data_IF_643716182748
#
_entry.id   IF_643716182748
#
_cell.length_a   1.000
_cell.length_b   1.000
_cell.length_c   1.000
_cell.angle_alpha   90.00
_cell.angle_beta   90.00
_cell.angle_gamma   90.00
#
_symmetry.space_group_name_H-M   'P 1'
#
loop_
_entity.id
_entity.type
_entity.pdbx_description
1 polymer ?
#
# COMPACT_ATOMS: atom_id res chain seq x y z
N UNK A 1 -7.50 -32.98 17.34
CA UNK A 1 -6.57 -32.61 16.57
C UNK A 1 -7.29 -32.58 15.28
N UNK A 2 -7.85 -30.95 14.84
CA UNK A 2 -8.73 -30.64 13.58
C UNK A 2 -6.92 -29.84 12.94
N UNK A 3 -7.21 -30.62 11.84
CA UNK A 3 -6.51 -30.29 10.58
C UNK A 3 -7.07 -29.28 9.35
N UNK A 4 -6.18 -28.38 8.98
CA UNK A 4 -6.88 -27.47 8.17
C UNK A 4 -5.89 -27.81 6.63
N UNK A 5 -7.24 -28.18 6.15
CA UNK A 5 -6.91 -29.12 4.60
C UNK A 5 -7.14 -27.53 3.71
N UNK A 6 -5.83 -26.74 3.57
CA UNK A 6 -5.92 -25.58 2.48
C UNK A 6 -5.76 -25.92 1.29
N UNK A 7 -7.03 -25.34 0.10
CA UNK A 7 -7.47 -25.75 -0.85
C UNK A 7 -6.51 -25.18 -2.03
N UNK A 8 -6.20 -25.75 -3.00
CA UNK A 8 -5.27 -25.79 -3.98
C UNK A 8 -5.40 -24.15 -5.13
N UNK A 9 -4.58 -23.70 -4.87
CA UNK A 9 -4.75 -21.64 -5.54
C UNK A 9 -4.37 -21.92 -6.79
N UNK A 10 -5.41 -21.84 -8.02
CA UNK A 10 -5.16 -21.53 -8.88
C UNK A 10 -6.54 -20.82 -9.95
N UNK A 11 -6.21 -19.78 -10.55
CA UNK A 11 -4.95 -19.45 -11.24
C UNK A 11 -5.01 -17.85 -11.14
N UNK A 12 -4.44 -17.53 -12.42
CA UNK A 12 -3.58 -16.12 -12.06
C UNK A 12 -4.54 -14.61 -11.97
N UNK A 13 -4.16 -13.42 -11.47
CA UNK A 13 -5.10 -12.31 -10.80
C UNK A 13 -5.80 -11.00 -12.36
N UNK A 14 -5.09 -11.23 -13.27
CA UNK A 14 -6.12 -10.78 -14.27
C UNK A 14 -7.23 -10.88 -14.72
N UNK A 15 -8.09 -11.88 -13.66
CA UNK A 15 -9.16 -12.06 -13.50
C UNK A 15 -10.13 -10.62 -14.03
N UNK A 16 -10.63 -10.27 -15.46
CA UNK A 16 -11.76 -9.11 -15.42
C UNK A 16 -12.58 -8.32 -14.09
N UNK A 17 -12.90 -9.21 -13.13
CA UNK A 17 -13.38 -8.69 -12.24
C UNK A 17 -12.69 -8.81 -11.07
N UNK A 18 -11.06 -8.46 -10.66
CA UNK A 18 -10.24 -8.23 -9.52
C UNK A 18 -10.78 -6.55 -9.22
N UNK A 19 -11.24 -6.47 -8.09
CA UNK A 19 -11.44 -4.64 -7.47
C UNK A 19 -9.85 -4.30 -7.68
N UNK A 20 -9.63 -2.98 -8.26
CA UNK A 20 -8.41 -2.41 -8.45
C UNK A 20 -7.78 -1.97 -7.38
N UNK A 21 -6.28 -2.47 -6.83
CA UNK A 21 -5.35 -2.52 -5.65
C UNK A 21 -5.41 -1.27 -5.74
N UNK A 22 -4.96 -0.70 -4.61
CA UNK A 22 -3.70 0.68 -4.40
C UNK A 22 -3.00 0.48 -3.09
N UNK A 23 -1.91 0.51 -3.05
CA UNK A 23 -1.35 0.83 -1.84
C UNK A 23 -0.46 2.51 -1.27
N UNK A 24 -0.98 3.18 -0.36
CA UNK A 24 -0.53 4.29 -0.45
C UNK A 24 0.75 3.65 0.19
N UNK A 25 1.82 4.73 -0.05
CA UNK A 25 3.41 4.48 0.45
C UNK A 25 3.69 5.73 1.26
N UNK A 26 4.22 5.51 2.34
CA UNK A 26 4.56 6.69 3.34
C UNK A 26 5.10 8.15 2.47
N UNK A 27 4.13 9.25 2.58
CA UNK A 27 4.63 10.79 1.78
C UNK A 27 5.88 10.60 2.60
N UNK A 28 6.85 11.48 1.61
CA UNK A 28 7.92 11.85 1.73
C UNK A 28 8.18 13.23 2.07
N UNK A 29 8.73 14.60 3.76
CA UNK A 29 8.60 15.53 3.98
C UNK A 29 10.30 16.08 2.90
N UNK A 30 9.78 17.51 2.31
CA UNK A 30 10.74 17.91 1.95
C UNK A 30 11.56 19.21 2.53
N UNK A 31 12.66 19.01 2.60
CA UNK A 31 13.30 19.88 3.13
C UNK A 31 13.32 20.34 4.46
N UNK A 32 12.45 19.48 5.36
CA UNK A 32 12.92 19.63 6.62
C UNK A 32 13.56 18.52 7.62
N UNK A 33 13.67 19.01 9.01
CA UNK A 33 13.89 17.58 9.86
C UNK A 33 13.39 16.71 10.05
N UNK A 34 13.74 15.24 9.86
CA UNK A 34 12.72 14.21 9.78
C UNK A 34 12.40 14.17 11.04
N UNK A 35 12.54 14.67 12.34
CA UNK A 35 11.66 14.94 13.54
C UNK A 35 10.21 15.06 13.14
N UNK A 36 9.88 15.64 12.38
CA UNK A 36 8.38 15.86 11.84
C UNK A 36 7.94 15.17 10.77
N UNK A 37 8.26 13.63 10.47
CA UNK A 37 7.28 12.89 9.79
C UNK A 37 5.93 12.60 10.42
N UNK A 38 5.65 12.96 11.25
CA UNK A 38 4.23 12.58 11.59
C UNK A 38 3.39 13.32 11.04
N UNK A 39 3.87 14.36 9.90
CA UNK A 39 2.64 15.33 9.60
C UNK A 39 2.26 14.49 7.99
N UNK A 40 3.40 13.76 7.36
CA UNK A 40 3.32 13.20 6.28
C UNK A 40 2.96 11.76 6.62
N UNK A 41 3.17 10.82 7.31
CA UNK A 41 2.35 9.69 8.14
C UNK A 41 1.14 9.78 8.55
N UNK A 42 0.79 10.89 8.90
CA UNK A 42 -0.72 11.67 9.34
C UNK A 42 -1.42 11.49 8.12
N UNK A 43 -1.30 12.24 7.44
CA UNK A 43 -1.53 12.32 5.63
C UNK A 43 -1.76 10.62 5.04
N UNK A 44 -0.53 9.93 5.17
CA UNK A 44 -0.56 8.96 4.51
C UNK A 44 -1.38 8.38 4.86
N UNK A 45 -2.10 8.21 6.22
CA UNK A 45 -3.30 7.44 6.81
C UNK A 45 -4.26 7.82 6.45
N UNK A 46 -4.84 9.38 6.74
CA UNK A 46 -5.83 9.62 6.01
C UNK A 46 -6.37 9.74 5.00
N UNK A 47 -5.24 9.61 3.77
CA UNK A 47 -5.55 9.25 2.44
C UNK A 47 -6.01 7.36 2.56
N UNK A 48 -5.03 7.00 3.42
CA UNK A 48 -5.64 5.35 2.96
C UNK A 48 -7.02 4.77 3.59
N UNK A 49 -7.41 5.64 4.71
CA UNK A 49 -8.44 5.68 4.96
C UNK A 49 -10.06 6.01 4.23
N UNK A 50 -9.27 7.23 3.98
CA UNK A 50 -10.45 7.60 2.65
C UNK A 50 -10.35 7.10 1.64
N UNK A 51 -9.77 6.22 0.83
CA UNK A 51 -9.20 5.98 0.24
C UNK A 51 -10.18 4.16 0.64
N UNK A 52 -10.26 3.32 1.69
CA UNK A 52 -10.88 3.01 2.15
C UNK A 52 -12.56 2.55 2.13
N UNK A 53 -13.10 3.77 1.91
CA UNK A 53 -13.97 4.13 1.74
C UNK A 53 -14.97 3.80 0.27
N UNK A 54 -13.73 3.88 -0.71
CA UNK A 54 -14.18 3.39 -1.79
C UNK A 54 -14.36 1.97 -2.12
N UNK A 55 -15.84 1.01 -2.09
CA UNK A 55 -16.18 -0.36 -2.10
C UNK A 55 -15.69 -0.79 -3.10
N UNK A 56 -14.75 -0.16 -4.24
CA UNK A 56 -14.71 -0.97 -5.44
C UNK A 56 -12.97 -1.12 -5.31
N UNK A 57 -12.60 -0.40 -4.19
CA UNK A 57 -10.82 -0.17 -4.07
C UNK A 57 -10.52 -1.37 -3.21
N UNK A 58 -9.70 -2.00 -3.46
CA UNK A 58 -8.80 -2.70 -2.69
C UNK A 58 -7.76 -1.96 -1.96
N UNK A 59 -7.66 -1.65 -0.85
CA UNK A 59 -6.56 -0.74 -0.12
C UNK A 59 -5.36 -1.65 0.72
N UNK A 60 -4.30 -1.50 0.30
CA UNK A 60 -3.21 -2.00 1.05
C UNK A 60 -2.59 -1.58 2.47
N UNK A 61 -2.86 -2.11 2.97
CA UNK A 61 -2.73 -1.66 5.05
C UNK A 61 -1.46 -1.11 5.26
N UNK A 62 -1.60 0.06 5.37
CA UNK A 62 -0.17 0.73 6.06
C UNK A 62 0.71 0.35 6.68
N UNK A 63 0.97 -0.65 7.15
CA UNK A 63 1.63 -1.57 7.81
C UNK A 63 2.68 -2.16 6.85
N UNK A 64 1.83 -2.65 6.17
CA UNK A 64 2.53 -3.36 4.98
C UNK A 64 3.77 -2.51 3.80
N UNK A 65 3.01 -1.02 3.65
CA UNK A 65 3.48 0.05 2.95
C UNK A 65 4.99 0.64 3.92
N UNK A 66 4.74 0.59 5.02
CA UNK A 66 5.67 1.28 5.81
C UNK A 66 7.30 0.74 5.76
N UNK A 67 6.82 -0.64 5.72
CA UNK A 67 8.21 -0.85 5.64
C UNK A 67 9.00 -0.69 3.92
N UNK A 68 8.19 -0.09 3.20
CA UNK A 68 9.36 0.69 2.39
C UNK A 68 9.59 2.23 2.17
N UNK A 69 9.18 2.70 3.67
CA UNK A 69 9.91 4.35 3.66
C UNK A 69 11.44 3.98 3.59
N UNK A 70 11.66 5.15 2.44
CA UNK A 70 13.15 5.84 2.49
C UNK A 70 13.79 5.06 1.60
N UNK A 71 12.76 3.23 0.91
CA UNK A 71 13.55 2.54 0.56
C UNK A 71 14.00 3.04 -1.48
N UNK A 72 15.12 2.57 -1.30
CA UNK A 72 15.60 2.86 -2.58
C UNK A 72 15.15 1.83 -4.10
N UNK A 73 14.63 1.55 -3.50
CA UNK A 73 13.88 -0.26 -4.19
C UNK A 73 12.74 0.34 -5.46
N UNK A 74 12.78 -0.16 -6.32
CA UNK A 74 12.09 -0.07 -8.13
C UNK A 74 10.45 0.54 -6.80
N UNK A 75 9.88 0.81 -7.34
CA UNK A 75 8.41 1.06 -6.97
C UNK A 75 7.83 -0.17 -8.08
N UNK A 76 8.19 -0.65 -8.88
CA UNK A 76 7.14 -1.59 -9.74
C UNK A 76 7.66 -3.10 -8.67
N UNK A 77 8.72 -3.40 -8.22
CA UNK A 77 8.90 -4.54 -7.17
C UNK A 77 8.12 -4.22 -5.88
N UNK A 78 7.91 -2.94 -5.46
CA UNK A 78 7.24 -2.21 -4.06
C UNK A 78 6.09 -2.44 -4.44
N UNK A 79 4.96 -2.63 -5.42
CA UNK A 79 3.80 -2.89 -6.06
C UNK A 79 3.62 -4.44 -6.08
N UNK A 80 4.46 -4.99 -6.65
CA UNK A 80 4.75 -6.54 -7.07
C UNK A 80 4.77 -7.18 -5.46
N UNK A 81 5.60 -7.00 -4.77
CA UNK A 81 6.27 -7.22 -2.91
C UNK A 81 4.68 -7.10 -2.52
N UNK A 82 3.75 -5.75 -2.80
CA UNK A 82 2.38 -5.99 -1.60
C UNK A 82 1.22 -6.50 -2.21
N UNK A 83 1.35 -6.59 -3.86
CA UNK A 83 -0.31 -7.14 -4.34
C UNK A 83 -0.46 -5.86 -4.84
N UNK A 84 -0.15 -4.58 -5.20
CA UNK A 84 -0.93 -3.46 -5.75
C UNK A 84 -0.75 -3.61 -6.98
N UNK A 85 -1.97 -3.24 -7.56
CA UNK A 85 -2.14 -2.53 -8.89
C UNK A 85 -1.89 -1.23 -8.87
N UNK A 86 -1.61 -0.52 -7.88
CA UNK A 86 -0.97 1.09 -7.85
C UNK A 86 -0.70 1.57 -6.82
N UNK A 87 0.39 2.18 -7.05
CA UNK A 87 1.10 2.99 -5.73
C UNK A 87 0.48 4.24 -6.14
N UNK A 88 0.38 5.36 -4.69
CA UNK A 88 0.21 6.71 -3.66
C UNK A 88 1.72 6.24 -3.91
N UNK A 89 1.91 7.54 -4.54
CA UNK A 89 3.48 8.23 -4.77
C UNK A 89 2.76 9.93 -3.65
N UNK A 90 3.39 10.48 -2.53
CA UNK A 90 3.59 11.63 -2.17
C UNK A 90 5.02 12.33 -1.43
N UNK A 91 4.67 13.74 -1.76
CA UNK A 91 5.61 14.59 -0.68
C UNK A 91 5.19 15.70 -0.08
N UNK A 92 5.37 15.96 0.85
CA UNK A 92 4.50 17.00 2.16
C UNK A 92 5.90 18.17 2.16
N UNK A 93 5.63 19.44 2.06
CA UNK A 93 6.10 20.57 2.33
C UNK A 93 5.99 21.50 3.12
#
# INVERSE_FOLDING_TARGET
ILGLLAWPRAPDPWSAQQRPSIAVLPFTQVGGDSEHDYFADGLTEDIAIRLSKFAELLVIARESAFSFKGATTNTREIGRRLGARYLLLGAVR
#
